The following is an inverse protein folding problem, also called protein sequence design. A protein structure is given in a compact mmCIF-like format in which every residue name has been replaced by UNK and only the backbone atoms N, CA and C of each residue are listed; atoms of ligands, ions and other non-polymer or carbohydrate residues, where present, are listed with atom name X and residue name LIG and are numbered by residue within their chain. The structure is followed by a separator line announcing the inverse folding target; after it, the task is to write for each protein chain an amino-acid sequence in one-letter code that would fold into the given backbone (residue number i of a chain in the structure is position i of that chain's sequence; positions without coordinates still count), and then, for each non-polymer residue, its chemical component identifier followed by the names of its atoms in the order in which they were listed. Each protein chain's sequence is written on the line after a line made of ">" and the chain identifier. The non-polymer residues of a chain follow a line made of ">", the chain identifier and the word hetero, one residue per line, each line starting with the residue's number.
data_IF_427927647171
#
_entry.id   IF_427927647171
#
_cell.length_a   1.000
_cell.length_b   1.000
_cell.length_c   1.000
_cell.angle_alpha   90.00
_cell.angle_beta   90.00
_cell.angle_gamma   90.00
#
_symmetry.space_group_name_H-M   'P 1'
#
loop_
_entity.id
_entity.type
_entity.pdbx_description
1 polymer ?
#
# COMPACT_ATOMS: atom_id res chain seq x y z
N UNK A 1 19.50 -9.58 17.61
CA UNK A 1 18.32 -8.84 17.45
C UNK A 1 18.82 -7.47 18.47
N UNK A 2 19.12 -6.54 17.70
CA UNK A 2 18.76 -4.88 17.39
C UNK A 2 17.44 -4.52 18.46
N UNK A 3 17.76 -4.03 19.32
CA UNK A 3 16.51 -3.39 20.19
C UNK A 3 16.34 -2.14 19.26
N UNK A 4 14.70 -1.99 19.24
CA UNK A 4 14.55 -0.38 18.34
C UNK A 4 14.28 0.48 19.77
N UNK A 5 14.80 1.53 19.41
CA UNK A 5 15.16 2.71 19.90
C UNK A 5 14.13 4.09 19.40
N UNK A 6 13.70 3.93 18.45
CA UNK A 6 12.80 4.90 17.92
C UNK A 6 11.71 4.70 18.33
N UNK A 7 10.98 6.28 18.18
CA UNK A 7 9.43 6.34 18.49
C UNK A 7 8.82 5.82 18.05
N UNK A 8 7.53 5.49 18.20
CA UNK A 8 6.16 5.34 17.44
C UNK A 8 5.58 6.26 16.93
N UNK A 9 4.81 6.11 15.55
CA UNK A 9 4.51 7.29 14.86
C UNK A 9 2.81 7.95 15.75
N UNK A 10 3.79 9.08 16.17
CA UNK A 10 2.73 9.58 17.20
C UNK A 10 1.27 9.92 17.47
N UNK A 11 0.90 9.97 15.59
CA UNK A 11 -0.70 9.68 15.24
C UNK A 11 -1.05 8.62 15.42
N UNK A 12 -0.33 7.87 15.04
CA UNK A 12 -1.07 6.48 14.82
C UNK A 12 -1.20 5.68 16.51
N UNK A 13 -0.52 5.72 17.24
CA UNK A 13 -0.32 5.46 18.45
C UNK A 13 -1.54 6.14 19.39
N UNK A 14 -1.71 7.47 19.30
CA UNK A 14 -2.77 8.47 19.92
C UNK A 14 -3.79 8.17 19.34
N UNK A 15 -4.43 7.52 18.04
CA UNK A 15 -5.40 7.05 16.95
C UNK A 15 -5.72 5.70 18.01
N UNK A 16 -4.53 4.71 18.40
CA UNK A 16 -4.48 3.33 18.86
C UNK A 16 -5.18 3.58 20.04
N UNK A 17 -4.79 4.46 21.33
CA UNK A 17 -5.07 4.41 22.20
C UNK A 17 -6.45 4.79 22.71
N UNK A 18 -7.84 4.91 21.86
CA UNK A 18 -9.12 5.42 21.58
C UNK A 18 -10.01 4.20 21.39
N UNK A 19 -9.70 3.31 20.79
CA UNK A 19 -10.32 2.39 19.95
C UNK A 19 -10.26 0.94 19.48
N UNK A 20 -11.41 -0.12 20.55
CA UNK A 20 -11.40 -1.26 20.21
C UNK A 20 -11.32 -2.13 19.67
N UNK A 21 -11.74 -1.28 18.48
CA UNK A 21 -12.87 -1.54 16.86
C UNK A 21 -11.98 -1.47 15.63
N UNK A 22 -10.38 -0.92 16.06
CA UNK A 22 -9.82 -0.75 14.67
C UNK A 22 -8.50 -1.65 14.89
N UNK A 23 -8.60 -2.49 13.26
CA UNK A 23 -7.47 -3.42 12.64
C UNK A 23 -6.92 -2.76 11.59
N UNK A 24 -5.79 -3.08 11.72
CA UNK A 24 -5.16 -2.58 10.62
C UNK A 24 -3.95 -3.32 9.74
N UNK A 25 -4.27 -2.82 8.74
CA UNK A 25 -3.13 -3.70 7.48
C UNK A 25 -1.77 -2.48 6.93
N UNK A 26 -0.88 -3.21 6.57
CA UNK A 26 0.05 -2.64 6.02
C UNK A 26 0.08 -2.67 4.18
N UNK A 27 -0.34 -2.25 4.00
CA UNK A 27 -0.05 -2.10 2.24
C UNK A 27 1.14 -1.71 1.56
N UNK A 28 1.93 -2.49 1.04
CA UNK A 28 3.48 -2.22 0.48
C UNK A 28 3.01 -2.38 -0.92
N UNK A 29 3.17 -1.04 -1.97
CA UNK A 29 2.78 -1.11 -3.33
C UNK A 29 3.97 -0.83 -4.11
N UNK A 30 4.17 -2.08 -5.20
CA UNK A 30 5.12 -1.38 -6.25
C UNK A 30 6.79 -0.96 -5.54
N UNK A 31 7.15 -1.74 -4.50
CA UNK A 31 8.29 -1.24 -4.02
C UNK A 31 9.32 -2.63 -4.69
N UNK A 32 9.56 -2.81 -6.08
CA UNK A 32 10.42 -3.46 -6.96
C UNK A 32 12.08 -2.98 -7.23
N UNK A 33 11.89 -1.59 -6.77
CA UNK A 33 13.19 -1.25 -7.07
C UNK A 33 14.42 -1.51 -6.20
N UNK A 34 15.22 -2.34 -6.50
CA UNK A 34 16.56 -2.01 -5.35
C UNK A 34 17.34 -1.25 -5.29
N UNK A 35 17.63 0.10 -4.39
CA UNK A 35 18.42 0.78 -4.50
C UNK A 35 19.74 -0.07 -3.46
N UNK A 36 20.99 0.10 -4.24
CA UNK A 36 22.15 -0.33 -3.34
C UNK A 36 22.13 1.30 -2.49
N UNK A 37 21.75 1.79 -2.75
CA UNK A 37 22.25 3.25 -1.46
C UNK A 37 21.11 3.44 -0.49
N UNK A 38 20.93 3.14 0.82
CA UNK A 38 20.15 3.53 2.18
C UNK A 38 19.91 5.28 1.77
N UNK A 39 18.81 5.35 1.50
CA UNK A 39 18.24 6.42 1.55
C UNK A 39 17.18 6.50 2.45
N UNK A 40 17.05 7.96 2.97
CA UNK A 40 16.50 8.48 4.14
C UNK A 40 14.69 7.78 4.03
N UNK A 41 14.12 7.58 2.52
CA UNK A 41 12.80 7.07 2.30
C UNK A 41 13.13 5.46 2.97
N UNK A 42 14.17 4.75 2.27
CA UNK A 42 14.44 3.27 2.68
C UNK A 42 14.10 3.57 4.13
N UNK A 43 14.61 4.18 5.32
CA UNK A 43 14.83 4.23 6.73
C UNK A 43 13.25 4.04 7.03
N UNK A 44 13.04 5.28 6.30
CA UNK A 44 11.63 5.04 7.17
C UNK A 44 10.13 4.25 7.17
N UNK A 45 10.76 3.60 5.52
CA UNK A 45 10.49 2.44 4.88
C UNK A 45 10.09 0.83 6.12
N UNK A 46 11.77 0.87 6.55
CA UNK A 46 11.86 0.02 7.42
C UNK A 46 11.36 0.41 9.03
N UNK A 47 11.14 1.19 9.10
CA UNK A 47 10.79 1.56 10.60
C UNK A 47 9.03 1.46 10.68
N UNK A 48 8.58 1.64 9.31
CA UNK A 48 7.07 1.18 9.21
C UNK A 48 7.02 -0.22 9.65
N UNK A 49 7.17 -1.12 8.58
CA UNK A 49 7.72 -2.31 8.39
C UNK A 49 7.79 -3.41 9.83
N UNK A 50 8.67 -2.37 10.99
CA UNK A 50 9.26 -3.08 12.17
C UNK A 50 7.81 -2.55 13.10
N UNK A 51 7.67 -1.60 12.58
CA UNK A 51 5.94 -1.28 13.97
C UNK A 51 4.44 -2.10 13.37
N UNK A 52 4.67 -2.12 12.10
CA UNK A 52 3.80 -3.15 11.73
C UNK A 52 3.50 -4.48 11.97
N UNK A 53 4.99 -5.03 12.20
CA UNK A 53 5.31 -6.73 13.13
C UNK A 53 5.25 -6.01 14.40
N UNK A 54 5.84 -5.32 15.47
CA UNK A 54 5.47 -5.37 16.79
C UNK A 54 3.88 -5.37 17.20
N UNK A 55 3.13 -4.73 16.33
CA UNK A 55 1.87 -4.04 16.19
C UNK A 55 1.11 -5.57 15.69
N UNK A 56 1.53 -6.46 15.09
CA UNK A 56 1.13 -7.84 14.15
C UNK A 56 0.25 -7.27 13.37
N UNK A 57 0.30 -6.02 12.64
CA UNK A 57 -0.65 -6.11 11.69
C UNK A 57 -0.54 -6.93 10.36
N UNK A 58 -1.64 -7.29 9.95
CA UNK A 58 -1.39 -8.44 8.58
C UNK A 58 -0.52 -6.91 7.26
N UNK A 59 0.67 -7.72 7.02
CA UNK A 59 0.73 -6.90 5.79
C UNK A 59 0.71 -7.68 4.19
N UNK A 60 0.94 -7.15 3.26
CA UNK A 60 0.75 -7.68 1.85
C UNK A 60 1.24 -6.62 1.02
N UNK A 61 1.95 -7.46 0.28
CA UNK A 61 3.04 -6.66 -0.90
C UNK A 61 2.29 -6.84 -2.32
N UNK A 62 1.90 -5.77 -3.20
CA UNK A 62 1.27 -5.49 -4.61
C UNK A 62 2.22 -5.09 -5.56
N UNK A 63 2.43 -5.93 -6.16
CA UNK A 63 3.19 -5.76 -7.62
C UNK A 63 3.07 -5.46 -8.91
N UNK A 64 3.10 -4.23 -9.89
CA UNK A 64 2.33 -4.30 -10.86
C UNK A 64 3.43 -4.61 -12.15
N UNK A 65 2.64 -5.53 -12.87
CA UNK A 65 2.80 -6.14 -14.30
C UNK A 65 4.18 -7.01 -13.83
N UNK A 66 3.72 -8.27 -13.64
CA UNK A 66 5.19 -9.34 -13.56
C UNK A 66 4.98 -9.95 -14.96
N UNK A 67 3.96 -9.36 -16.20
CA UNK A 67 4.13 -10.16 -17.24
C UNK A 67 6.17 -9.97 -17.75
N UNK A 68 6.37 -11.19 -18.34
CA UNK A 68 7.57 -11.65 -18.67
C UNK A 68 7.96 -10.80 -20.18
N UNK A 69 8.41 -9.68 -19.74
CA UNK A 69 9.35 -9.25 -20.86
C UNK A 69 10.63 -9.30 -20.61
N UNK A 70 10.98 -9.49 -21.72
CA UNK A 70 12.66 -9.40 -22.15
C UNK A 70 13.73 -9.17 -20.98
N UNK A 71 13.29 -8.22 -20.19
CA UNK A 71 13.92 -7.25 -19.03
C UNK A 71 13.62 -8.08 -17.92
N UNK A 72 12.83 -8.85 -17.76
CA UNK A 72 13.02 -9.98 -16.61
C UNK A 72 11.84 -9.52 -15.62
N UNK A 73 11.29 -10.31 -14.65
CA UNK A 73 10.65 -10.03 -13.71
C UNK A 73 11.25 -8.42 -12.35
N UNK A 74 10.45 -7.72 -12.56
CA UNK A 74 11.13 -6.84 -11.37
C UNK A 74 10.98 -7.44 -9.65
N UNK A 75 12.27 -8.05 -9.31
CA UNK A 75 11.92 -8.76 -8.08
C UNK A 75 11.53 -8.07 -6.73
N UNK A 76 10.28 -8.06 -5.88
CA UNK A 76 9.96 -7.65 -4.95
C UNK A 76 11.37 -7.25 -4.36
N UNK A 77 11.51 -5.54 -3.72
CA UNK A 77 12.68 -5.20 -3.15
C UNK A 77 13.16 -6.09 -2.10
N UNK A 78 14.51 -6.71 -2.48
CA UNK A 78 14.63 -8.33 -1.66
C UNK A 78 14.83 -7.97 -0.11
N UNK A 79 15.58 -6.46 -0.04
CA UNK A 79 15.61 -5.98 1.21
C UNK A 79 14.61 -5.70 2.02
N UNK A 80 13.47 -4.96 1.51
CA UNK A 80 12.00 -4.66 1.95
C UNK A 80 11.63 -6.17 2.59
N UNK A 81 11.82 -7.14 1.13
CA UNK A 81 11.12 -8.81 1.55
C UNK A 81 12.06 -9.18 2.49
N UNK A 82 12.98 -9.20 3.13
CA UNK A 82 13.66 -9.91 4.31
C UNK A 82 13.21 -9.37 5.55
N UNK A 83 12.49 -8.08 5.60
CA UNK A 83 12.54 -7.38 6.70
C UNK A 83 10.94 -8.13 6.62
N UNK A 84 10.23 -8.49 5.99
CA UNK A 84 8.71 -9.15 6.01
C UNK A 84 8.80 -10.10 6.59
N UNK A 85 7.10 -10.49 7.49
CA UNK A 85 6.97 -12.02 7.57
C UNK A 85 7.29 -12.81 6.35
N UNK A 86 7.55 -14.08 6.99
CA UNK A 86 7.89 -14.78 5.30
C UNK A 86 6.62 -15.80 4.99
N UNK A 87 5.59 -15.74 5.67
CA UNK A 87 3.91 -15.43 4.87
C UNK A 87 3.71 -14.74 4.39
N UNK A 88 4.07 -12.90 4.35
CA UNK A 88 3.70 -12.15 3.82
C UNK A 88 2.63 -12.27 2.88
N UNK A 89 1.66 -12.48 2.05
CA UNK A 89 1.30 -12.33 0.99
C UNK A 89 1.30 -11.43 -0.20
N UNK A 90 1.86 -11.85 -1.16
CA UNK A 90 2.22 -11.04 -2.73
C UNK A 90 1.54 -10.66 -3.58
N UNK A 91 0.39 -9.92 -3.87
CA UNK A 91 -0.52 -10.19 -5.28
C UNK A 91 0.30 -9.42 -6.55
N UNK A 92 -0.26 -9.67 -7.42
CA UNK A 92 -0.06 -9.15 -9.01
C UNK A 92 -0.85 -8.57 -9.19
N UNK A 93 -0.69 -7.18 -9.68
CA UNK A 93 -1.75 -6.41 -10.81
C UNK A 93 -0.99 -6.06 -11.84
N UNK A 94 -2.02 -6.10 -12.90
CA UNK A 94 -1.54 -5.16 -14.11
C UNK A 94 -1.81 -3.96 -14.43
N UNK A 95 -2.86 -3.47 -13.86
CA UNK A 95 -3.58 -2.03 -13.16
C UNK A 95 -2.82 -1.25 -12.48
N UNK A 96 -3.45 -0.08 -12.46
CA UNK A 96 -2.73 1.01 -11.16
C UNK A 96 -3.33 0.77 -10.03
N UNK A 97 -4.56 0.13 -9.96
CA UNK A 97 -5.29 0.23 -8.72
C UNK A 97 -5.43 -1.36 -8.26
N UNK A 98 -4.29 -1.19 -7.09
CA UNK A 98 -4.80 -3.01 -6.49
C UNK A 98 -5.96 -3.55 -6.28
N UNK A 99 -6.88 -2.91 -6.09
CA UNK A 99 -8.94 -3.42 -5.94
C UNK A 99 -8.95 -3.99 -7.43
N UNK A 100 -8.21 -3.75 -8.71
CA UNK A 100 -8.36 -4.08 -9.52
C UNK A 100 -8.58 -5.23 -9.79
N UNK A 101 -9.94 -5.98 -10.70
CA UNK A 101 -10.26 -7.55 -10.44
C UNK A 101 -9.32 -8.43 -11.24
N UNK A 102 -8.03 -8.89 -11.36
CA UNK A 102 -7.63 -9.83 -12.52
C UNK A 102 -7.30 -11.32 -12.12
N UNK A 103 -8.14 -11.56 -13.58
CA UNK A 103 -7.97 -13.44 -13.17
C UNK A 103 -6.40 -13.69 -13.69
N UNK A 104 -6.42 -14.89 -13.47
CA UNK A 104 -5.09 -15.88 -13.20
C UNK A 104 -4.76 -15.50 -14.95
N UNK A 105 -5.32 -15.15 -16.00
CA UNK A 105 -4.65 -14.96 -17.57
C UNK A 105 -4.03 -13.04 -17.46
N UNK A 106 -4.03 -12.65 -16.61
CA UNK A 106 -3.58 -10.99 -16.53
C UNK A 106 -5.05 -10.34 -17.54
N UNK A 107 -6.19 -10.69 -17.17
CA UNK A 107 -7.59 -10.08 -17.91
C UNK A 107 -8.25 -8.71 -17.03
N UNK A 108 -8.25 -8.04 -17.25
CA UNK A 108 -9.36 -7.01 -16.21
C UNK A 108 -10.31 -7.98 -16.43
N UNK A 109 -11.48 -8.30 -15.20
CA UNK A 109 -12.43 -8.95 -15.54
C UNK A 109 -13.53 -7.50 -15.48
N UNK A 110 -14.18 -6.89 -16.03
CA UNK A 110 -14.89 -5.36 -15.85
C UNK A 110 -15.87 -6.03 -15.43
N UNK A 111 -16.14 -4.67 -14.30
CA UNK A 111 -17.57 -4.32 -13.65
C UNK A 111 -18.77 -5.60 -13.38
N UNK A 112 -18.59 -6.49 -13.11
CA UNK A 112 -19.05 -7.13 -11.93
C UNK A 112 -18.20 -7.32 -10.74
N UNK A 113 -19.45 -6.43 -9.76
CA UNK A 113 -18.96 -6.41 -8.11
C UNK A 113 -18.28 -7.52 -7.82
N UNK A 114 -17.74 -7.97 -8.46
CA UNK A 114 -16.47 -9.62 -7.79
C UNK A 114 -15.38 -8.51 -6.71
N UNK A 115 -15.17 -9.02 -4.89
CA UNK A 115 -14.40 -8.43 -4.28
C UNK A 115 -13.33 -8.70 -5.00
N UNK A 116 -11.96 -7.93 -5.48
CA UNK A 116 -10.90 -7.88 -5.76
C UNK A 116 -10.42 -9.30 -4.51
N UNK A 117 -9.40 -10.10 -4.61
CA UNK A 117 -8.72 -10.80 -3.33
C UNK A 117 -8.15 -10.00 -2.48
N UNK A 118 -7.49 -9.28 -2.83
CA UNK A 118 -7.10 -8.26 -1.87
C UNK A 118 -8.44 -7.95 -0.70
N UNK A 119 -9.45 -7.33 -1.23
CA UNK A 119 -10.24 -6.96 -0.75
C UNK A 119 -10.84 -8.03 0.28
N UNK A 120 -11.30 -9.04 -0.28
CA UNK A 120 -11.28 -10.40 -0.18
C UNK A 120 -10.67 -10.74 1.84
N UNK A 121 -9.00 -10.76 1.19
CA UNK A 121 -8.38 -10.93 1.99
C UNK A 121 -7.96 -10.18 3.50
N UNK A 122 -8.04 -8.97 3.36
CA UNK A 122 -8.46 -7.71 3.64
C UNK A 122 -9.36 -7.57 4.85
N UNK A 123 -10.97 -7.87 4.36
CA UNK A 123 -12.41 -7.95 5.16
C UNK A 123 -11.93 -9.50 5.73
N UNK A 124 -11.63 -10.63 5.44
CA UNK A 124 -11.84 -11.69 6.02
C UNK A 124 -10.39 -11.84 7.40
N UNK A 125 -9.46 -10.83 7.14
CA UNK A 125 -8.51 -10.43 8.54
C UNK A 125 -9.45 -9.40 9.47
N UNK A 126 -10.65 -8.74 9.22
CA UNK A 126 -11.47 -8.16 9.74
C UNK A 126 -10.82 -6.18 9.24
N UNK A 127 -9.88 -6.41 8.57
CA UNK A 127 -9.05 -5.21 8.22
C UNK A 127 -9.54 -4.03 8.05
N UNK A 128 -10.30 -2.64 8.54
CA UNK A 128 -10.40 -1.57 8.65
C UNK A 128 -9.88 0.01 8.14
N UNK A 129 -8.48 -0.21 8.39
CA UNK A 129 -7.73 0.72 8.52
C UNK A 129 -6.41 0.37 7.61
N UNK A 130 -6.02 1.16 6.92
CA UNK A 130 -5.16 0.65 6.12
C UNK A 130 -3.83 1.59 5.96
N UNK A 131 -2.90 1.14 6.32
CA UNK A 131 -1.30 2.42 6.39
C UNK A 131 -1.19 1.64 5.10
N UNK A 132 -0.71 2.83 4.01
CA UNK A 132 -0.47 2.77 2.94
C UNK A 132 1.38 3.00 2.46
N UNK A 133 2.02 2.24 1.92
CA UNK A 133 3.56 2.69 1.33
C UNK A 133 3.69 2.58 -0.29
N UNK A 134 4.30 2.93 -0.99
CA UNK A 134 4.08 2.84 -2.26
C UNK A 134 5.05 3.57 -3.28
N UNK A 135 5.96 3.09 -4.03
CA UNK A 135 6.20 3.94 -5.20
C UNK A 135 5.05 4.79 -6.39
N UNK A 136 5.75 5.47 -6.82
CA UNK A 136 4.26 6.13 -7.87
C UNK A 136 3.45 6.54 -7.22
N UNK A 137 3.55 7.53 -6.17
CA UNK A 137 2.27 8.15 -5.73
C UNK A 137 1.39 8.47 -6.36
N UNK A 138 1.26 8.98 -7.96
CA UNK A 138 0.63 10.09 -8.15
C UNK A 138 -0.62 8.74 -9.20
N UNK A 139 0.47 7.60 -9.17
CA UNK A 139 -0.30 6.55 -10.36
C UNK A 139 -1.07 5.51 -9.48
N UNK A 140 -0.29 4.81 -9.22
CA UNK A 140 -0.51 3.19 -8.52
C UNK A 140 -0.54 3.83 -6.59
N UNK A 141 0.10 4.41 -6.36
CA UNK A 141 -0.93 4.20 -4.60
C UNK A 141 -1.81 5.13 -4.60
N UNK A 142 -2.05 6.11 -5.61
CA UNK A 142 -3.25 7.11 -5.43
C UNK A 142 -4.55 6.21 -6.27
N UNK A 143 -4.45 5.61 -7.07
CA UNK A 143 -5.13 4.57 -7.58
C UNK A 143 -5.96 3.39 -6.79
N UNK A 144 -4.67 2.93 -5.80
CA UNK A 144 -5.11 1.77 -5.09
C UNK A 144 -6.39 2.91 -3.74
N UNK A 145 -5.68 3.87 -3.23
CA UNK A 145 -6.26 4.41 -2.04
C UNK A 145 -7.33 5.39 -2.67
N UNK A 146 -7.44 5.50 -3.63
CA UNK A 146 -8.62 6.82 -4.10
C UNK A 146 -9.23 6.33 -5.00
N UNK A 147 -9.04 5.55 -5.71
CA UNK A 147 -9.82 4.57 -6.95
C UNK A 147 -9.69 5.60 -8.33
N UNK A 148 -10.22 5.25 -9.35
CA UNK A 148 -10.01 5.86 -10.73
C UNK A 148 -10.15 5.09 -11.68
N UNK A 149 -9.80 5.86 -13.13
CA UNK A 149 -9.39 4.83 -14.52
C UNK A 149 -7.91 4.28 -14.26
N UNK A 150 -7.99 2.99 -14.54
CA UNK A 150 -6.67 2.23 -14.87
C UNK A 150 -5.84 2.80 -15.89
N UNK A 151 -6.17 3.20 -16.33
CA UNK A 151 -5.54 4.01 -18.07
C UNK A 151 -5.30 4.85 -18.10
N UNK A 152 -4.39 5.77 -18.77
CA UNK A 152 -4.32 7.70 -19.20
C UNK A 152 -4.98 7.82 -20.29
N UNK A 153 -4.91 6.78 -20.80
CA UNK A 153 -5.37 6.94 -22.75
C UNK A 153 -6.56 6.51 -22.96
N UNK A 154 -7.24 5.41 -22.08
CA UNK A 154 -8.40 5.38 -22.70
C UNK A 154 -9.42 4.98 -21.37
N UNK A 155 -10.46 5.39 -21.37
CA UNK A 155 -10.98 5.61 -19.79
C UNK A 155 -11.91 4.42 -20.09
N UNK A 156 -11.31 3.27 -19.05
CA UNK A 156 -11.90 1.83 -19.08
C UNK A 156 -12.83 2.47 -17.78
N UNK A 157 -13.71 0.84 -17.49
CA UNK A 157 -14.64 1.50 -16.21
C UNK A 157 -13.81 2.03 -14.64
N UNK A 158 -14.21 2.83 -14.12
CA UNK A 158 -13.68 3.34 -12.73
C UNK A 158 -14.10 2.12 -11.84
N UNK A 159 -12.23 2.08 -11.40
CA UNK A 159 -12.08 0.81 -9.92
C UNK A 159 -12.33 1.70 -8.77
N UNK A 160 -12.77 1.32 -8.05
CA UNK A 160 -13.11 1.67 -6.62
C UNK A 160 -11.59 1.10 -6.45
N UNK A 161 -11.35 2.53 -5.26
CA UNK A 161 -9.95 2.68 -4.23
C UNK A 161 -10.03 2.04 -2.99
N UNK A 162 -9.94 2.21 -2.23
CA UNK A 162 -9.52 1.69 -0.61
C UNK A 162 -10.57 3.09 -0.31
N UNK A 163 -10.80 4.09 -0.19
CA UNK A 163 -11.51 4.61 0.50
C UNK A 163 -13.13 4.46 -0.07
N UNK A 164 -13.65 4.39 -1.30
CA UNK A 164 -14.30 3.91 -1.74
C UNK A 164 -15.19 2.59 -1.13
N UNK A 165 -14.42 1.93 -1.03
CA UNK A 165 -14.55 0.51 -0.16
C UNK A 165 -14.82 0.80 1.13
N UNK A 166 -14.51 1.69 1.60
CA UNK A 166 -14.78 2.71 3.15
C UNK A 166 -13.78 1.77 4.10
N UNK A 167 -12.24 2.05 3.54
CA UNK A 167 -10.92 1.96 4.35
C UNK A 167 -11.00 3.04 4.83
N UNK A 168 -10.47 3.00 5.89
CA UNK A 168 -10.05 4.33 6.54
C UNK A 168 -8.12 4.13 6.39
N UNK A 169 -7.72 5.68 5.35
CA UNK A 169 -6.30 5.13 4.69
C UNK A 169 -5.57 5.71 5.35
N UNK A 170 -4.15 5.21 5.89
CA UNK A 170 -3.34 6.42 6.11
C UNK A 170 -1.83 6.20 5.54
N UNK A 171 -1.20 7.37 4.98
CA UNK A 171 -0.04 8.02 3.96
C UNK A 171 0.51 8.47 5.09
N UNK A 172 2.24 8.10 4.76
CA UNK A 172 3.49 8.72 5.23
C UNK A 172 3.95 9.49 3.75
N UNK A 173 3.46 10.68 3.77
CA UNK A 173 4.31 11.59 2.86
C UNK A 173 5.86 11.51 2.74
N UNK A 174 6.58 11.50 3.13
CA UNK A 174 8.07 10.95 3.19
C UNK A 174 8.25 9.77 2.15
N UNK A 175 7.29 8.92 2.41
CA UNK A 175 7.90 7.28 1.60
C UNK A 175 6.86 6.98 0.28
N UNK A 176 5.77 7.70 0.46
CA UNK A 176 4.93 7.94 -1.23
C UNK A 176 5.91 8.81 -1.95
N UNK A 177 6.34 8.04 -2.98
CA UNK A 177 7.21 8.70 -4.06
C UNK A 177 6.03 10.11 -5.00
N UNK A 178 5.59 11.23 -4.23
CA UNK A 178 4.63 11.64 -4.33
C UNK A 178 4.91 13.24 -4.64
N UNK A 179 4.74 14.31 -5.14
CA UNK A 179 4.59 15.86 -4.78
C UNK A 179 3.59 16.04 -3.87
N UNK A 180 3.93 17.23 -2.81
CA UNK A 180 3.44 17.85 -2.06
C UNK A 180 1.63 17.75 -2.24
N UNK A 181 1.33 18.64 -3.74
CA UNK A 181 0.13 19.32 -3.75
C UNK A 181 -0.56 17.81 -4.15
N UNK A 182 -0.09 16.94 -4.59
CA UNK A 182 -1.36 15.42 -4.84
C UNK A 182 -1.71 14.93 -3.40
N UNK A 183 -0.69 14.56 -2.70
CA UNK A 183 -1.20 14.12 -1.38
C UNK A 183 -2.03 15.17 -0.92
N UNK A 184 -2.12 16.17 -0.63
CA UNK A 184 -2.68 16.64 0.35
C UNK A 184 -3.97 17.30 -0.47
N UNK A 185 -3.93 16.98 -1.84
CA UNK A 185 -5.66 16.83 -2.07
C UNK A 185 -6.47 15.40 -1.62
N UNK A 186 -5.39 14.67 -1.30
CA UNK A 186 -5.98 12.98 -0.96
C UNK A 186 -6.41 13.30 0.46
N UNK A 187 -6.07 14.20 1.34
CA UNK A 187 -6.37 14.43 2.42
C UNK A 187 -7.35 15.43 2.37
N UNK A 188 -7.36 16.42 2.23
CA UNK A 188 -8.72 17.40 1.93
C UNK A 188 -10.05 16.65 1.26
N UNK A 189 -9.65 16.27 -0.05
CA UNK A 189 -10.67 15.81 -0.55
C UNK A 189 -11.85 14.63 -0.19
N UNK A 190 -10.45 13.47 0.42
CA UNK A 190 -11.03 12.53 0.76
C UNK A 190 -10.65 11.46 2.15
N UNK A 191 -10.31 12.92 2.92
CA UNK A 191 -10.33 12.15 4.19
C UNK A 191 -9.03 11.13 4.55
N UNK A 192 -7.64 10.85 3.45
CA UNK A 192 -7.12 10.25 3.67
C UNK A 192 -5.54 10.74 5.27
N UNK A 193 -5.75 10.11 5.79
CA UNK A 193 -4.94 10.49 7.09
C UNK A 193 -3.18 10.64 6.99
N UNK A 194 -2.99 11.39 7.25
CA UNK A 194 -1.06 11.59 6.94
C UNK A 194 -0.69 11.48 8.68
N UNK A 195 0.69 10.70 8.37
CA UNK A 195 1.80 10.70 9.65
C UNK A 195 3.09 10.69 9.32
N UNK A 196 3.89 10.77 10.36
CA UNK A 196 5.11 11.31 10.01
C UNK A 196 5.96 9.78 10.43
N UNK A 197 6.92 9.59 9.86
CA UNK A 197 8.01 8.23 10.45
C UNK A 197 8.49 9.00 11.48
N UNK A 198 8.86 8.90 12.37
CA UNK A 198 9.56 10.08 13.96
C UNK A 198 11.43 9.25 13.29
N UNK A 199 11.96 10.16 13.61
CA UNK A 199 13.62 10.17 13.80
C UNK A 199 13.72 9.47 14.90
#
# INVERSE_FOLDING_TARGET
>A
MTKYTGGLIPGIETYLQGKTNRRFGLLIIDEQDSSNTLSQRTIDQQRIIAFAQEMKFKSVMIELNPAMTTAGRHPTNNDLAKMLPPDTPVFFKIGMNAFGIIDASGKSLGNNRGKSLLDTLLRSAGINELIVMGQMGEMCVNRTVVGGYDNHMNQGPRIDGAIDLGYQVWICPQIINSDKKSWLSWYDDFGVKCYTAVS
#
